data_IF_561927930882
#
_entry.id   IF_561927930882
#
_cell.length_a   1.000
_cell.length_b   1.000
_cell.length_c   1.000
_cell.angle_alpha   90.00
_cell.angle_beta   90.00
_cell.angle_gamma   90.00
#
_symmetry.space_group_name_H-M   'P 1'
#
loop_
_entity.id
_entity.type
_entity.pdbx_description
1 polymer ?
#
# COMPACT_ATOMS: atom_id res chain seq x y z
N UNK A 1 -23.05 4.99 -14.13
CA UNK A 1 -23.55 5.35 -15.23
C UNK A 1 -24.46 3.90 -15.57
N UNK A 2 -25.24 3.62 -15.40
CA UNK A 2 -25.77 2.52 -15.81
C UNK A 2 -26.26 2.05 -17.68
N UNK A 3 -25.49 1.19 -17.95
CA UNK A 3 -25.69 1.03 -19.78
C UNK A 3 -27.58 0.98 -19.98
N UNK A 4 -27.69 1.56 -20.92
CA UNK A 4 -29.25 1.68 -21.34
C UNK A 4 -29.89 -0.11 -21.30
N UNK A 5 -31.40 -0.39 -20.84
CA UNK A 5 -31.64 -1.37 -20.38
C UNK A 5 -31.33 -2.35 -19.53
N UNK A 6 -30.33 -1.33 -18.02
CA UNK A 6 -30.48 -1.91 -17.13
C UNK A 6 -31.61 -1.05 -15.94
N UNK A 7 -32.06 -1.51 -15.26
CA UNK A 7 -33.08 -1.22 -13.71
C UNK A 7 -32.21 -2.05 -12.47
N UNK A 8 -32.17 -1.13 -11.56
CA UNK A 8 -32.51 -1.98 -10.16
C UNK A 8 -34.16 -2.48 -9.75
N UNK A 9 -34.66 -3.75 -9.51
CA UNK A 9 -35.64 -3.88 -9.12
C UNK A 9 -35.81 -2.85 -7.55
N UNK A 10 -37.23 -2.67 -7.89
CA UNK A 10 -37.88 -2.50 -6.35
C UNK A 10 -37.75 -3.25 -5.33
N UNK A 11 -36.97 -2.18 -4.17
CA UNK A 11 -36.92 -3.07 -2.76
C UNK A 11 -36.08 -2.09 -1.93
N UNK A 12 -36.40 -2.70 -0.82
CA UNK A 12 -35.42 -1.99 0.35
C UNK A 12 -33.91 -3.38 0.21
N UNK A 13 -32.98 -2.71 0.63
CA UNK A 13 -31.71 -3.68 0.63
C UNK A 13 -31.62 -4.10 -0.66
N UNK A 14 -31.78 -4.43 -2.14
CA UNK A 14 -31.66 -4.97 -3.13
C UNK A 14 -30.62 -5.30 -3.53
N UNK A 15 -29.97 -4.18 -3.31
CA UNK A 15 -28.06 -3.67 -4.18
C UNK A 15 -27.30 -3.84 -3.21
N UNK A 16 -26.14 -5.12 -3.72
CA UNK A 16 -25.33 -4.74 -2.43
C UNK A 16 -23.77 -4.27 -3.43
N UNK A 17 -23.35 -3.80 -3.53
CA UNK A 17 -21.96 -2.76 -4.31
C UNK A 17 -20.85 -3.28 -2.78
N UNK A 18 -19.78 -4.23 -3.54
CA UNK A 18 -18.59 -4.85 -3.49
C UNK A 18 -17.44 -3.68 -4.07
N UNK A 19 -16.64 -3.41 -3.40
CA UNK A 19 -15.26 -2.47 -3.73
C UNK A 19 -14.29 -2.29 -2.93
N UNK A 20 -13.38 -2.24 -3.80
CA UNK A 20 -11.70 -1.85 -3.38
C UNK A 20 -11.77 -0.70 -3.35
N UNK A 21 -11.03 -0.14 -2.40
CA UNK A 21 -10.49 1.30 -2.02
C UNK A 21 -8.93 1.53 -1.52
N UNK A 22 -8.61 2.26 -2.14
CA UNK A 22 -7.15 2.66 -1.87
C UNK A 22 -6.18 2.62 -3.03
N UNK A 23 -5.04 2.35 -2.78
CA UNK A 23 -4.20 2.21 -3.86
C UNK A 23 -3.74 0.31 -3.82
N UNK A 24 -3.86 -0.16 -5.04
CA UNK A 24 -3.96 -1.80 -5.04
C UNK A 24 -3.30 -2.23 -6.31
N UNK A 25 -2.71 -3.57 -6.44
CA UNK A 25 -2.66 -4.48 -7.67
C UNK A 25 -3.34 -5.46 -7.34
N UNK A 26 -3.91 -5.52 -8.65
CA UNK A 26 -4.90 -6.96 -8.31
C UNK A 26 -4.24 -7.50 -9.42
N UNK A 27 -4.10 -9.09 -9.08
CA UNK A 27 -4.17 -9.98 -10.19
C UNK A 27 -2.61 -10.08 -10.94
N UNK A 28 -1.33 -9.60 -9.48
CA UNK A 28 -0.16 -10.08 -10.30
C UNK A 28 0.31 -11.30 -10.37
N UNK A 29 0.68 -11.77 -12.07
CA UNK A 29 1.04 -12.73 -12.28
C UNK A 29 2.10 -13.19 -11.42
N UNK A 30 2.59 -14.33 -10.99
CA UNK A 30 3.80 -15.24 -10.43
C UNK A 30 3.69 -16.82 -10.46
N UNK A 31 5.01 -17.21 -10.59
CA UNK A 31 5.14 -18.56 -10.80
C UNK A 31 5.60 -19.21 -9.25
N UNK A 32 4.99 -19.75 -8.52
CA UNK A 32 6.13 -20.69 -7.32
C UNK A 32 7.26 -21.20 -7.72
N UNK A 33 8.43 -20.97 -7.65
CA UNK A 33 9.76 -21.69 -7.80
C UNK A 33 9.18 -23.19 -7.47
N UNK A 34 10.28 -23.99 -8.72
CA UNK A 34 9.90 -25.24 -8.61
C UNK A 34 10.97 -26.07 -7.61
N UNK A 35 12.08 -24.75 -6.87
CA UNK A 35 12.91 -25.26 -6.48
C UNK A 35 13.04 -24.47 -5.21
N UNK A 36 14.16 -24.96 -3.55
CA UNK A 36 13.47 -24.37 -2.58
C UNK A 36 13.68 -23.13 -2.05
N UNK A 37 13.18 -22.65 -1.21
CA UNK A 37 12.65 -20.96 -0.68
C UNK A 37 11.21 -21.17 -1.08
N UNK A 38 10.42 -21.66 -2.18
CA UNK A 38 9.10 -21.52 -2.31
C UNK A 38 8.25 -20.06 -2.64
N UNK A 39 8.91 -19.00 -2.78
CA UNK A 39 9.10 -17.95 -2.21
C UNK A 39 8.87 -16.50 -3.45
N UNK A 40 7.63 -15.87 -3.55
CA UNK A 40 7.05 -14.93 -4.86
C UNK A 40 7.49 -13.90 -4.06
N UNK A 41 8.70 -12.97 -3.98
CA UNK A 41 8.39 -11.24 -3.73
C UNK A 41 7.60 -10.54 -4.71
N UNK A 42 6.59 -9.81 -3.80
CA UNK A 42 5.62 -8.43 -4.88
C UNK A 42 6.71 -7.39 -5.20
N UNK A 43 6.43 -7.11 -7.01
CA UNK A 43 7.22 -6.46 -7.51
C UNK A 43 6.92 -5.52 -6.67
N UNK A 44 6.60 -4.68 -6.16
CA UNK A 44 6.07 -2.76 -5.78
C UNK A 44 6.45 -2.04 -6.53
N UNK A 45 6.48 -2.05 -7.86
CA UNK A 45 6.55 -1.24 -8.79
C UNK A 45 6.11 0.10 -8.76
N UNK A 46 4.49 0.33 -7.81
CA UNK A 46 4.09 1.21 -7.64
C UNK A 46 4.61 2.11 -6.48
N UNK A 47 4.99 1.68 -5.59
CA UNK A 47 5.64 1.63 -3.77
C UNK A 47 5.75 0.85 -3.12
N UNK A 48 6.15 0.73 -1.70
CA UNK A 48 6.37 -0.39 -0.76
C UNK A 48 4.58 -0.85 -0.37
N UNK A 49 4.85 -2.49 -0.49
CA UNK A 49 4.08 -3.52 0.22
C UNK A 49 3.21 -2.97 1.08
N UNK A 50 2.30 -2.69 1.46
CA UNK A 50 1.30 -2.42 2.16
C UNK A 50 0.71 -3.41 3.00
N UNK A 51 -0.33 -3.97 2.39
CA UNK A 51 -1.09 -5.24 2.96
C UNK A 51 -1.28 -6.30 2.19
N UNK A 52 -1.41 -7.22 2.80
CA UNK A 52 -2.02 -8.37 1.16
C UNK A 52 -3.85 -8.25 1.35
N UNK A 53 -3.87 -8.36 -0.02
CA UNK A 53 -5.65 -8.89 -0.18
C UNK A 53 -5.68 -10.02 -0.73
N UNK A 54 -4.97 -11.11 -0.95
CA UNK A 54 -5.23 -12.15 -1.43
C UNK A 54 -4.68 -12.84 -2.50
N UNK A 55 -4.15 -14.38 -2.49
CA UNK A 55 -3.39 -14.96 -3.60
C UNK A 55 -4.24 -15.84 -3.85
N UNK A 56 -4.87 -16.42 -5.01
CA UNK A 56 -5.64 -16.76 -6.09
C UNK A 56 -4.50 -18.05 -6.92
N UNK A 57 -4.85 -19.50 -7.08
CA UNK A 57 -4.16 -19.81 -8.29
C UNK A 57 -4.56 -19.46 -9.86
N UNK A 58 -3.57 -19.25 -10.76
CA UNK A 58 -3.98 -18.46 -11.64
C UNK A 58 -4.76 -19.71 -12.97
N UNK A 59 -4.80 -21.02 -12.38
CA UNK A 59 -5.22 -22.06 -13.20
C UNK A 59 -6.98 -21.93 -13.18
N UNK A 60 -7.75 -22.13 -11.64
CA UNK A 60 -8.84 -22.32 -11.47
C UNK A 60 -9.55 -20.98 -11.02
N UNK A 61 -8.71 -20.17 -9.97
CA UNK A 61 -9.07 -19.34 -9.83
C UNK A 61 -9.33 -19.31 -8.04
N UNK A 62 -8.48 -20.52 -7.79
CA UNK A 62 -9.30 -20.70 -6.35
C UNK A 62 -8.33 -20.38 -5.36
N UNK A 63 -9.30 -19.91 -4.27
CA UNK A 63 -8.31 -18.57 -2.97
C UNK A 63 -7.38 -19.68 -2.00
N UNK A 64 -6.00 -19.27 -2.06
CA UNK A 64 -5.08 -19.69 -1.29
C UNK A 64 -5.79 -18.99 0.41
N UNK A 65 -5.49 -19.53 1.48
CA UNK A 65 -5.44 -19.51 2.62
C UNK A 65 -4.14 -18.72 3.39
N UNK A 66 -4.52 -17.71 3.95
CA UNK A 66 -3.32 -17.18 4.31
C UNK A 66 -3.34 -17.62 6.35
N UNK A 67 -2.10 -18.15 6.14
CA UNK A 67 -1.48 -18.73 7.64
C UNK A 67 -0.23 -18.02 8.04
N UNK A 68 -0.18 -18.10 9.75
CA UNK A 68 0.94 -16.92 9.90
C UNK A 68 2.16 -18.34 9.99
N UNK A 69 2.12 -19.79 10.07
CA UNK A 69 3.55 -20.65 9.80
C UNK A 69 3.58 -21.04 8.96
N UNK A 70 4.27 -22.03 9.43
CA UNK A 70 4.98 -22.87 7.70
C UNK A 70 3.28 -23.69 6.49
N UNK A 71 3.16 -22.83 5.18
CA UNK A 71 2.05 -23.17 4.48
C UNK A 71 1.62 -24.95 4.39
N UNK A 72 0.82 -25.01 4.58
CA UNK A 72 0.32 -26.36 3.78
C UNK A 72 -0.02 -26.26 2.16
N UNK A 73 -0.50 -27.52 1.35
CA UNK A 73 -0.86 -27.49 0.42
C UNK A 73 -2.39 -26.28 0.06
N UNK A 74 -1.98 -25.67 -0.70
CA UNK A 74 -3.34 -24.43 -0.96
C UNK A 74 -3.06 -23.15 0.12
N UNK A 75 -2.28 -23.23 1.14
CA UNK A 75 -2.24 -21.95 1.89
C UNK A 75 -0.51 -21.42 1.18
N UNK A 76 -0.18 -20.09 2.02
CA UNK A 76 0.48 -19.10 2.06
C UNK A 76 0.74 -18.38 3.37
N UNK A 77 1.48 -17.49 3.35
CA UNK A 77 2.07 -16.88 4.25
C UNK A 77 3.12 -15.96 3.95
N UNK A 78 2.57 -14.56 4.40
CA UNK A 78 3.28 -13.33 3.73
C UNK A 78 4.07 -12.32 4.82
N UNK A 79 5.10 -12.04 4.74
CA UNK A 79 5.80 -10.78 5.50
C UNK A 79 5.57 -9.57 5.23
N UNK A 80 5.74 -8.75 6.38
CA UNK A 80 5.90 -7.10 6.09
C UNK A 80 6.46 -6.74 4.67
N UNK A 81 7.73 -7.34 4.44
CA UNK A 81 7.73 -6.77 3.04
C UNK A 81 7.90 -7.81 1.65
N UNK A 82 6.59 -8.56 1.80
CA UNK A 82 5.73 -8.34 0.86
C UNK A 82 6.40 -9.80 0.26
N UNK A 83 6.92 -10.22 0.74
CA UNK A 83 7.38 -12.07 0.37
C UNK A 83 6.80 -13.03 1.27
N UNK A 84 5.50 -13.85 -0.36
CA UNK A 84 5.14 -14.89 -0.16
C UNK A 84 5.57 -16.19 -0.24
N UNK A 85 5.75 -16.73 1.04
CA UNK A 85 6.03 -18.49 0.98
C UNK A 85 4.76 -19.18 1.24
N UNK A 86 5.22 -20.37 0.04
CA UNK A 86 4.39 -21.25 -0.35
C UNK A 86 4.62 -22.52 0.27
N UNK A 87 3.93 -23.73 0.33
CA UNK A 87 4.26 -25.11 0.27
C UNK A 87 4.45 -25.84 -0.68
N UNK A 88 5.93 -26.41 -0.65
CA UNK A 88 6.80 -27.22 -1.37
C UNK A 88 5.68 -28.46 -2.34
N UNK A 89 4.30 -28.65 -1.95
CA UNK A 89 3.37 -29.39 -2.42
C UNK A 89 2.56 -28.56 -3.62
N UNK A 90 2.89 -26.85 -3.78
CA UNK A 90 2.24 -26.14 -4.62
C UNK A 90 3.75 -25.25 -5.60
N UNK A 91 4.45 -25.69 -5.10
CA UNK A 91 5.82 -25.58 -6.41
C UNK A 91 5.72 -25.71 -7.74
N UNK A 92 6.09 -25.03 -8.43
CA UNK A 92 5.43 -24.68 -9.85
C UNK A 92 3.96 -24.36 -10.40
N UNK A 93 3.06 -24.46 -9.62
CA UNK A 93 2.11 -23.93 -10.09
C UNK A 93 2.44 -22.31 -10.18
N UNK A 94 1.09 -21.66 -11.08
CA UNK A 94 1.20 -20.16 -11.23
C UNK A 94 0.07 -19.77 -10.07
N UNK A 95 0.26 -18.59 -9.65
CA UNK A 95 -0.58 -17.72 -8.87
C UNK A 95 -0.64 -16.06 -8.78
N UNK A 96 -1.91 -15.73 -9.05
CA UNK A 96 -2.38 -14.34 -9.06
C UNK A 96 -2.30 -13.83 -7.37
N UNK A 97 -1.41 -12.58 -6.83
CA UNK A 97 -1.35 -12.37 -5.96
C UNK A 97 -1.98 -10.53 -6.16
N UNK A 98 -3.00 -10.45 -5.20
CA UNK A 98 -3.17 -9.26 -4.68
C UNK A 98 -2.64 -8.53 -3.50
N UNK A 99 -2.51 -7.26 -3.44
CA UNK A 99 -1.80 -6.45 -2.52
C UNK A 99 -2.19 -5.05 -2.37
N UNK A 100 -2.29 -4.20 -1.70
CA UNK A 100 -2.15 -2.89 -1.04
C UNK A 100 -0.51 -2.61 -1.23
N UNK A 101 -0.46 -0.95 -1.60
CA UNK A 101 0.93 -0.35 -1.39
C UNK A 101 0.36 0.79 -1.60
N UNK A 102 1.80 1.68 -0.61
CA UNK A 102 1.60 2.82 -0.20
C UNK A 102 2.34 3.97 -1.46
N UNK A 103 2.00 4.67 -1.99
CA UNK A 103 2.58 5.37 -3.35
C UNK A 103 4.19 5.75 -2.60
N UNK A 104 4.91 5.92 -3.64
CA UNK A 104 6.24 6.60 -2.93
C UNK A 104 6.33 8.05 -2.41
N UNK A 105 5.44 8.75 -3.12
CA UNK A 105 5.64 10.03 -3.05
C UNK A 105 4.51 10.41 -1.35
N UNK A 106 3.76 9.75 -1.17
CA UNK A 106 3.21 9.55 0.66
C UNK A 106 4.18 8.90 0.87
N UNK A 107 4.97 7.91 1.00
CA UNK A 107 5.94 7.22 1.80
C UNK A 107 7.03 8.77 1.82
N UNK A 108 7.38 8.94 0.98
CA UNK A 108 8.48 10.59 0.82
C UNK A 108 8.02 11.38 1.76
N UNK A 109 7.02 11.73 1.27
CA UNK A 109 6.17 12.86 2.10
C UNK A 109 6.59 12.70 4.09
N UNK A 110 5.71 11.40 4.14
CA UNK A 110 5.97 10.99 5.66
C UNK A 110 6.72 11.04 6.34
N UNK A 111 8.38 10.17 5.83
CA UNK A 111 9.30 10.24 5.69
C UNK A 111 10.41 11.70 6.10
N UNK A 112 9.70 12.87 5.06
CA UNK A 112 9.94 14.02 5.74
C UNK A 112 9.60 15.01 6.82
N UNK A 113 8.08 14.60 7.11
CA UNK A 113 7.68 14.80 7.99
C UNK A 113 8.16 14.64 9.32
N UNK A 114 8.24 13.40 9.85
CA UNK A 114 8.77 12.81 10.63
C UNK A 114 10.15 13.10 10.71
N UNK A 115 11.27 13.29 9.46
CA UNK A 115 12.62 13.91 10.25
C UNK A 115 12.67 15.65 10.76
N UNK A 116 11.54 15.71 10.06
CA UNK A 116 11.17 17.58 10.47
C UNK A 116 10.88 17.71 11.76
N UNK A 117 10.17 16.85 12.26
CA UNK A 117 9.42 16.47 14.28
C UNK A 117 11.08 16.14 14.42
N UNK A 118 11.46 15.19 14.35
CA UNK A 118 12.77 14.84 15.13
C UNK A 118 13.89 16.24 15.13
N UNK A 119 13.98 16.65 14.07
CA UNK A 119 14.93 17.82 13.87
C UNK A 119 14.09 19.23 14.90
N UNK A 120 13.08 19.08 14.82
CA UNK A 120 12.28 20.56 15.84
C UNK A 120 12.15 20.05 17.66
N UNK A 121 12.08 18.84 17.91
CA UNK A 121 12.58 18.40 19.16
C UNK A 121 14.02 19.12 19.58
N UNK A 122 15.05 18.93 18.92
CA UNK A 122 16.33 19.47 19.14
C UNK A 122 16.26 21.32 19.28
N UNK A 123 15.45 22.27 18.81
CA UNK A 123 15.17 23.19 18.61
C UNK A 123 14.28 24.02 18.74
N UNK A 124 13.78 23.38 20.33
CA UNK A 124 11.82 23.80 20.51
C UNK A 124 12.65 25.04 21.20
N UNK A 125 12.02 25.92 20.88
CA UNK A 125 11.63 27.68 21.34
C UNK A 125 12.71 28.64 20.65
N UNK A 126 13.35 27.56 19.39
CA UNK A 126 14.38 28.86 18.74
C UNK A 126 13.78 29.01 17.33
N UNK A 127 13.94 30.37 17.05
CA UNK A 127 13.22 30.67 15.87
C UNK A 127 14.69 31.10 14.82
N UNK A 128 15.67 31.23 15.27
CA UNK A 128 17.18 31.22 14.86
C UNK A 128 18.03 31.24 15.26
N UNK A 129 19.32 30.54 14.91
CA UNK A 129 20.13 30.17 15.38
C UNK A 129 21.24 31.11 14.57
N UNK A 130 22.59 31.97 14.90
CA UNK A 130 23.60 32.36 14.59
C UNK A 130 25.06 31.62 15.18
N UNK A 131 25.78 31.54 14.25
CA UNK A 131 26.83 30.86 14.64
C UNK A 131 27.84 32.00 14.50
N UNK A 132 28.63 32.27 15.42
CA UNK A 132 29.89 33.55 15.49
C UNK A 132 29.70 34.28 15.14
N UNK A 133 28.27 35.22 14.48
CA UNK A 133 28.29 36.35 13.88
C UNK A 133 28.20 36.28 12.45
N UNK A 134 28.02 35.81 11.42
CA UNK A 134 28.58 35.39 10.50
C UNK A 134 27.27 34.81 9.33
N UNK A 135 26.84 33.94 10.54
CA UNK A 135 25.55 32.76 9.64
C UNK A 135 24.58 33.45 10.38
N UNK A 136 23.13 33.61 10.06
CA UNK A 136 21.88 33.51 10.76
C UNK A 136 20.94 32.56 10.08
N UNK A 137 21.00 31.36 10.62
CA UNK A 137 20.16 30.25 10.32
C UNK A 137 18.48 30.30 10.88
N UNK A 138 17.48 30.57 9.99
CA UNK A 138 16.22 30.72 10.22
C UNK A 138 15.53 29.35 10.36
N UNK A 139 14.66 28.93 10.84
CA UNK A 139 13.74 27.77 10.63
C UNK A 139 12.26 28.21 10.46
N UNK A 140 11.99 27.62 9.62
CA UNK A 140 10.36 27.42 9.68
C UNK A 140 9.35 27.13 10.77
N UNK A 141 8.43 27.71 11.11
CA UNK A 141 7.32 27.01 12.49
C UNK A 141 6.16 26.64 11.63
N UNK A 142 6.28 26.00 10.52
CA UNK A 142 4.89 25.91 9.53
C UNK A 142 4.46 24.66 10.23
N UNK A 143 4.10 24.04 10.53
CA UNK A 143 3.22 22.58 11.31
C UNK A 143 3.99 21.58 9.96
N UNK A 144 3.50 21.62 8.59
CA UNK A 144 4.22 21.40 7.89
C UNK A 144 4.76 22.12 6.40
N UNK A 145 6.00 21.52 5.77
CA UNK A 145 5.96 22.05 4.60
C UNK A 145 4.81 22.13 3.64
N UNK A 146 5.22 23.38 2.29
CA UNK A 146 4.25 23.52 1.44
C UNK A 146 4.14 22.25 0.54
N UNK A 147 5.28 21.96 0.19
CA UNK A 147 5.50 20.96 -0.70
C UNK A 147 5.08 19.51 -0.15
N UNK A 148 4.89 19.29 1.05
CA UNK A 148 4.30 17.55 1.35
C UNK A 148 2.50 18.45 1.63
N UNK A 149 2.57 19.39 1.62
CA UNK A 149 0.95 19.58 1.73
C UNK A 149 0.40 19.21 0.51
N UNK A 150 1.20 19.95 -0.90
CA UNK A 150 0.78 20.07 -2.13
C UNK A 150 0.77 18.19 -2.60
N UNK A 151 2.06 17.47 -1.87
CA UNK A 151 1.67 16.14 -2.38
C UNK A 151 0.73 15.50 -2.01
N UNK A 152 0.38 15.68 -0.59
CA UNK A 152 -0.76 15.24 0.05
C UNK A 152 -2.26 15.72 -0.60
N UNK A 153 -2.00 17.01 -1.34
CA UNK A 153 -3.42 17.49 -1.80
C UNK A 153 -3.91 16.71 -3.61
N UNK A 154 -3.11 16.19 -3.31
CA UNK A 154 -2.99 15.21 -5.25
C UNK A 154 -3.85 13.91 -4.48
N UNK A 155 -3.95 13.83 -3.58
CA UNK A 155 -5.01 12.29 -2.82
C UNK A 155 -5.84 12.89 -2.20
N UNK A 156 -6.02 14.17 -1.93
CA UNK A 156 -7.40 14.39 -1.69
C UNK A 156 -8.70 14.34 -2.39
N UNK A 157 -9.43 13.34 -1.79
CA UNK A 157 -11.30 12.95 -2.63
C UNK A 157 -11.60 14.44 -2.62
N UNK A 158 -11.71 14.79 -3.48
CA UNK A 158 -12.95 15.99 -3.74
C UNK A 158 -14.26 15.25 -3.89
N UNK A 159 -15.50 15.40 -3.12
CA UNK A 159 -16.78 14.87 -3.43
C UNK A 159 -17.41 15.85 -3.81
N UNK A 160 -17.15 14.97 -5.03
CA UNK A 160 -18.03 15.95 -6.17
C UNK A 160 -19.59 15.60 -5.79
N UNK A 161 -20.66 16.69 -5.03
CA UNK A 161 -21.55 16.48 -5.09
C UNK A 161 -22.58 17.22 -6.09
N UNK A 162 -23.35 16.31 -6.91
CA UNK A 162 -24.41 16.57 -8.16
C UNK A 162 -25.70 16.78 -7.41
#
# INVERSE_FOLDING_TARGET
VLSSGYSFNKGLRNVLVNYNYGFYVADEAGTIPAAADYKITAQQTKGPFGRDDGVKFSSNGAALTLVTGTPATGQYNVDTAGNYTFAVADAGKGVLISYSYIPSDINQACIEIVGERYRYMQRIGQQSHSAAGQVTVSFSLKSMQDYVRQILDNYRFVAIVW
#
